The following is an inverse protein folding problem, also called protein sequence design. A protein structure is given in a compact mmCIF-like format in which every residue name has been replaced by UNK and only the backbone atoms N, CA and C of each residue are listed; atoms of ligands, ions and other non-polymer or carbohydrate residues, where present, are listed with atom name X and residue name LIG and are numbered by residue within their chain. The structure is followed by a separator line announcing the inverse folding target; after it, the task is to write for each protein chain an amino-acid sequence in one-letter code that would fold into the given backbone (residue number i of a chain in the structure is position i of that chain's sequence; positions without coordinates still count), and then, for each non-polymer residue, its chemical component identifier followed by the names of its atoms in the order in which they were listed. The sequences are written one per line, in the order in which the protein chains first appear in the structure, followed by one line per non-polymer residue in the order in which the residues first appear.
data_IF_372315290585
#
_entry.id   IF_372315290585
#
_cell.length_a   1.000
_cell.length_b   1.000
_cell.length_c   1.000
_cell.angle_alpha   90.00
_cell.angle_beta   90.00
_cell.angle_gamma   90.00
#
_symmetry.space_group_name_H-M   'P 1'
#
loop_
_entity.id
_entity.type
_entity.pdbx_description
1 polymer ?
#
# COMPACT_ATOMS: atom_id res chain seq x y z
N UNK A 1 13.48 -2.67 7.24
CA UNK A 1 12.19 -2.71 6.64
C UNK A 1 11.16 -3.57 7.85
N UNK A 2 10.33 -2.69 7.85
CA UNK A 2 9.04 -2.21 9.14
C UNK A 2 8.00 -2.57 8.46
N UNK A 3 7.14 -3.13 9.04
CA UNK A 3 5.87 -3.76 8.12
C UNK A 3 4.37 -3.23 9.15
N UNK A 4 3.48 -2.64 8.66
CA UNK A 4 2.33 -2.27 9.61
C UNK A 4 1.63 -2.99 9.22
N UNK A 5 0.73 -4.14 10.28
CA UNK A 5 -0.42 -4.94 9.86
C UNK A 5 -1.66 -4.23 9.18
N UNK A 6 -2.51 -4.31 8.22
CA UNK A 6 -3.26 -4.43 7.21
C UNK A 6 -4.51 -4.41 8.17
N UNK A 7 -5.18 -5.64 9.14
CA UNK A 7 -6.34 -5.74 9.67
C UNK A 7 -6.83 -5.26 10.78
N UNK A 8 -6.07 -4.45 10.99
CA UNK A 8 -6.21 -3.53 12.34
C UNK A 8 -5.47 -1.78 12.36
N UNK A 9 -6.62 -1.57 12.67
CA UNK A 9 -6.49 -0.33 12.84
C UNK A 9 -5.57 0.59 13.96
N UNK A 10 -3.99 0.53 13.26
CA UNK A 10 -2.90 0.18 14.10
C UNK A 10 -2.28 1.60 14.23
N UNK A 11 -1.68 2.55 15.12
CA UNK A 11 -0.94 3.53 15.04
C UNK A 11 0.65 2.73 14.67
N UNK A 12 1.47 4.38 14.54
CA UNK A 12 2.79 3.86 14.32
C UNK A 12 3.53 3.36 15.37
N UNK A 13 3.12 2.90 16.11
CA UNK A 13 3.60 1.92 17.69
C UNK A 13 3.98 0.48 17.34
N UNK A 14 3.23 0.16 16.19
CA UNK A 14 3.15 -1.42 16.07
C UNK A 14 3.34 -1.76 14.83
N UNK A 15 4.40 -0.95 14.49
CA UNK A 15 5.24 -1.89 13.43
C UNK A 15 6.05 -3.01 13.78
N UNK A 16 5.68 -4.05 12.54
CA UNK A 16 6.09 -4.96 13.02
C UNK A 16 8.18 -5.37 12.32
N UNK A 17 8.77 -5.95 12.71
CA UNK A 17 10.13 -6.49 12.25
C UNK A 17 10.10 -7.18 11.39
N UNK A 18 10.86 -7.00 10.50
CA UNK A 18 11.29 -8.00 9.14
C UNK A 18 10.96 -9.27 9.96
N UNK A 19 11.63 -10.29 10.63
CA UNK A 19 11.45 -11.37 11.87
C UNK A 19 10.39 -11.69 11.91
N UNK A 20 8.88 -10.46 12.66
CA UNK A 20 8.53 -10.94 13.43
C UNK A 20 7.07 -10.94 12.45
N UNK A 21 7.22 -11.06 10.71
CA UNK A 21 5.75 -10.97 10.14
C UNK A 21 5.25 -12.55 10.04
N UNK A 22 4.04 -12.81 10.08
CA UNK A 22 3.53 -13.63 10.06
C UNK A 22 2.95 -14.16 8.78
N UNK A 23 2.82 -15.54 8.00
CA UNK A 23 2.54 -16.30 7.14
C UNK A 23 0.99 -16.45 7.34
N UNK A 24 0.22 -16.18 5.84
CA UNK A 24 -1.02 -15.37 5.90
C UNK A 24 -1.23 -14.13 6.24
N UNK A 25 -0.92 -13.05 7.01
CA UNK A 25 -1.28 -11.77 7.07
C UNK A 25 -0.38 -10.67 5.86
N UNK A 26 -1.40 -10.15 5.68
CA UNK A 26 -1.16 -9.01 4.90
C UNK A 26 -0.69 -7.38 5.74
N UNK A 27 0.37 -6.72 5.24
CA UNK A 27 1.55 -5.57 6.05
C UNK A 27 1.21 -4.77 4.89
N UNK A 28 1.39 -3.41 5.63
CA UNK A 28 1.39 -2.55 4.37
C UNK A 28 3.65 -1.88 4.77
N UNK A 29 3.92 -2.66 3.76
CA UNK A 29 5.54 -1.55 3.20
C UNK A 29 6.30 -0.53 3.96
N UNK A 30 6.31 -0.35 4.71
CA UNK A 30 7.47 0.99 5.84
C UNK A 30 9.01 0.73 5.44
N UNK A 31 10.16 1.59 4.62
CA UNK A 31 11.10 1.79 4.14
C UNK A 31 11.93 2.99 5.54
N UNK A 32 13.28 2.85 5.38
CA UNK A 32 14.08 3.70 5.88
C UNK A 32 15.30 3.65 4.71
N UNK A 33 15.53 4.48 4.20
CA UNK A 33 16.54 4.24 2.86
C UNK A 33 18.04 5.50 3.34
N UNK A 34 18.82 4.67 3.11
CA UNK A 34 20.32 5.54 3.15
C UNK A 34 20.02 6.89 2.18
N UNK A 35 19.17 7.60 1.76
CA UNK A 35 18.47 8.67 1.11
C UNK A 35 18.01 9.52 1.75
N UNK A 36 17.97 8.97 2.83
CA UNK A 36 17.42 10.19 3.74
C UNK A 36 15.59 9.81 4.27
N UNK A 37 15.38 8.85 3.68
CA UNK A 37 13.63 8.43 4.28
C UNK A 37 13.97 7.50 4.80
N UNK A 38 12.79 8.01 6.50
CA UNK A 38 12.81 7.93 7.27
C UNK A 38 11.29 6.94 7.60
N UNK A 39 11.11 5.73 8.38
CA UNK A 39 9.51 5.19 8.48
C UNK A 39 8.74 5.62 7.23
N UNK A 40 8.95 5.78 6.22
CA UNK A 40 8.24 6.23 5.12
C UNK A 40 7.10 4.83 4.74
N UNK A 41 5.88 5.18 4.66
CA UNK A 41 5.19 4.87 4.11
C UNK A 41 5.21 4.48 2.59
N UNK A 42 5.15 3.44 1.86
CA UNK A 42 5.12 3.26 0.51
C UNK A 42 3.64 2.79 0.24
N UNK A 43 2.61 2.33 1.05
CA UNK A 43 1.40 2.06 0.78
C UNK A 43 1.18 0.78 -0.10
N UNK A 44 2.39 0.04 -0.19
CA UNK A 44 2.34 -1.22 -0.67
C UNK A 44 1.47 -2.32 0.28
N UNK A 45 0.83 -2.95 -0.38
CA UNK A 45 0.15 -3.87 1.22
C UNK A 45 1.00 -5.38 0.19
N UNK A 46 1.64 -6.59 1.45
CA UNK A 46 2.13 -7.51 1.04
C UNK A 46 1.45 -8.66 2.06
N UNK A 47 1.06 -9.34 1.42
CA UNK A 47 0.87 -10.79 2.17
C UNK A 47 2.08 -11.67 2.17
N UNK A 48 2.35 -12.66 3.35
CA UNK A 48 3.03 -13.23 3.66
C UNK A 48 2.98 -14.61 3.38
N UNK A 49 3.52 -15.09 2.10
CA UNK A 49 3.49 -16.46 1.87
C UNK A 49 4.40 -17.73 2.48
N UNK A 50 5.11 -17.17 2.97
CA UNK A 50 6.64 -18.49 3.72
C UNK A 50 7.59 -17.72 3.70
N UNK A 51 8.42 -18.45 4.33
CA UNK A 51 9.74 -18.29 4.86
C UNK A 51 11.19 -18.84 3.77
N UNK A 52 11.85 -18.08 2.88
CA UNK A 52 12.68 -18.74 2.55
C UNK A 52 14.48 -18.58 4.03
N UNK A 53 14.39 -19.76 4.99
CA UNK A 53 15.50 -19.46 6.47
C UNK A 53 14.72 -18.55 7.04
N UNK A 54 15.17 -17.98 7.36
CA UNK A 54 14.62 -16.59 7.87
C UNK A 54 14.38 -15.45 7.61
N UNK A 55 14.29 -15.36 6.10
CA UNK A 55 13.64 -13.99 5.56
C UNK A 55 12.30 -14.40 4.99
N UNK A 56 10.98 -13.97 5.29
CA UNK A 56 10.03 -13.55 4.81
C UNK A 56 9.96 -13.75 2.75
N UNK A 57 8.83 -13.99 2.89
CA UNK A 57 8.46 -14.11 1.08
C UNK A 57 7.48 -13.56 1.52
N UNK A 58 7.22 -12.59 0.56
CA UNK A 58 5.58 -11.90 0.35
C UNK A 58 5.06 -11.70 -1.24
N UNK A 59 3.64 -12.21 -1.12
CA UNK A 59 2.98 -11.68 -2.11
C UNK A 59 2.49 -10.41 -2.43
N UNK A 60 3.03 -9.67 -3.28
CA UNK A 60 2.25 -7.92 -4.05
C UNK A 60 0.69 -8.49 -3.95
N UNK A 61 0.09 -7.70 -2.79
CA UNK A 61 -1.36 -7.99 -3.04
C UNK A 61 -2.01 -6.45 -3.94
N UNK A 62 -1.49 -5.40 -3.12
CA UNK A 62 -2.20 -4.24 -3.80
C UNK A 62 -1.23 -2.90 -3.51
N UNK A 63 -1.36 -1.52 -4.05
CA UNK A 63 -1.13 -0.73 -3.03
C UNK A 63 -2.36 0.15 -2.67
N UNK A 64 -2.33 0.87 -1.55
CA UNK A 64 -3.22 1.37 -1.40
C UNK A 64 -3.79 2.60 -2.24
N UNK A 65 -5.12 2.75 -1.86
CA UNK A 65 -5.10 3.76 -3.07
C UNK A 65 -5.40 3.92 -4.67
N UNK A 66 -5.27 2.93 -5.02
CA UNK A 66 -4.84 2.58 -6.30
C UNK A 66 -6.42 1.98 -7.05
N UNK A 67 -7.15 2.53 -7.68
CA UNK A 67 -8.20 2.13 -8.35
C UNK A 67 -8.50 1.61 -9.98
N UNK A 68 -7.72 2.48 -10.33
CA UNK A 68 -7.30 1.85 -11.88
C UNK A 68 -5.37 1.94 -11.88
N UNK A 69 -5.01 1.40 -12.81
CA UNK A 69 -3.99 1.48 -13.22
C UNK A 69 -3.68 0.19 -14.61
N UNK A 70 -3.04 1.28 -15.90
CA UNK A 70 -2.52 0.35 -17.07
C UNK A 70 -1.24 1.06 -16.94
N UNK A 71 0.24 -0.20 -16.81
CA UNK A 71 1.18 0.62 -17.11
C UNK A 71 2.06 0.88 -15.70
N UNK A 72 2.55 2.36 -15.73
CA UNK A 72 2.61 3.33 -14.77
C UNK A 72 1.77 4.08 -13.98
N UNK A 73 0.42 4.74 -14.64
CA UNK A 73 -0.20 5.23 -13.97
C UNK A 73 -1.01 4.67 -13.03
N UNK A 74 -1.17 5.42 -11.70
CA UNK A 74 -1.79 5.08 -10.28
C UNK A 74 -2.98 6.34 -10.37
N UNK A 75 -4.20 5.71 -10.62
CA UNK A 75 -5.64 6.35 -10.76
C UNK A 75 -5.82 6.18 -9.19
N UNK A 76 -5.88 7.17 -8.41
CA UNK A 76 -6.81 7.07 -7.37
C UNK A 76 -8.29 7.09 -7.09
N UNK A 77 -8.79 6.96 -5.78
CA UNK A 77 -10.22 7.08 -6.09
C UNK A 77 -10.62 8.55 -5.96
N UNK A 78 -9.85 9.85 -5.44
CA UNK A 78 -10.24 11.19 -5.48
C UNK A 78 -9.94 11.31 -6.88
N UNK A 79 -9.46 11.21 -7.58
CA UNK A 79 -8.67 11.60 -8.95
C UNK A 79 -9.92 10.92 -9.81
N UNK A 80 -10.26 9.49 -9.52
CA UNK A 80 -11.49 9.03 -9.99
C UNK A 80 -12.96 9.97 -10.28
N UNK A 81 -13.46 9.88 -8.35
CA UNK A 81 -14.56 11.04 -8.00
C UNK A 81 -14.49 12.35 -9.04
N UNK A 82 -13.21 13.30 -8.96
CA UNK A 82 -12.78 14.05 -9.31
C UNK A 82 -13.35 14.21 -11.08
N UNK A 83 -13.11 13.15 -11.68
CA UNK A 83 -13.28 12.75 -12.99
C UNK A 83 -14.79 12.73 -13.57
N UNK A 84 -15.22 12.16 -12.75
CA UNK A 84 -16.89 11.56 -12.84
C UNK A 84 -17.52 13.18 -12.28
N UNK A 85 -16.98 14.04 -11.80
CA UNK A 85 -17.40 14.73 -11.21
C UNK A 85 -17.54 16.22 -12.35
N UNK A 86 -16.70 16.82 -13.10
CA UNK A 86 -15.86 17.13 -14.22
C UNK A 86 -16.64 16.69 -15.25
N UNK A 87 -16.73 15.52 -15.52
CA UNK A 87 -17.28 15.53 -16.80
C UNK A 87 -18.59 15.13 -16.47
N UNK A 88 -19.28 15.36 -15.28
CA UNK A 88 -20.93 15.59 -15.78
C UNK A 88 -21.74 17.10 -15.67
N UNK A 89 -20.24 18.02 -15.36
CA UNK A 89 -20.54 19.45 -15.51
C UNK A 89 -20.64 19.44 -16.76
N UNK A 90 -19.73 19.00 -18.36
CA UNK A 90 -19.98 19.10 -18.72
C UNK A 90 -21.14 18.79 -20.12
N UNK A 91 -21.47 17.37 -19.40
CA UNK A 91 -22.86 17.18 -19.89
C UNK A 91 -23.99 18.01 -19.48
N UNK A 92 -24.10 18.60 -18.41
CA UNK A 92 -25.14 19.33 -18.21
C UNK A 92 -25.01 20.78 -18.95
N UNK A 93 -24.16 21.26 -19.52
CA UNK A 93 -24.00 22.23 -20.58
C UNK A 93 -24.48 21.94 -21.91
N UNK A 94 -24.67 20.75 -22.35
CA UNK A 94 -25.55 20.30 -23.73
C UNK A 94 -26.97 20.47 -23.21
#
# INVERSE_FOLDING_TARGET
FEFLPHEVATDKSDLVELADVEVGKEYELVITTYAGLYRYRVGDILQVTGFYNSAPQFKFVRRKNVLLSIEADKTDEAELQKAVENASVLLREQ
#
